data_IF_865564637035
#
_entry.id   IF_865564637035
#
_cell.length_a   1.000
_cell.length_b   1.000
_cell.length_c   1.000
_cell.angle_alpha   90.00
_cell.angle_beta   90.00
_cell.angle_gamma   90.00
#
_symmetry.space_group_name_H-M   'P 1'
#
loop_
_entity.id
_entity.type
_entity.pdbx_description
1 polymer ?
#
# COMPACT_ATOMS: atom_id res chain seq x y z
N UNK A 1 -90.99 144.64 -129.76
CA UNK A 1 -91.18 143.96 -130.14
C UNK A 1 -91.04 142.54 -130.07
N UNK A 2 -90.93 141.48 -129.03
CA UNK A 2 -92.26 141.86 -127.80
C UNK A 2 -93.13 140.64 -128.72
N UNK A 3 -93.40 139.54 -127.87
CA UNK A 3 -93.43 139.31 -126.20
C UNK A 3 -93.75 137.55 -126.17
N UNK A 4 -93.38 136.83 -124.81
CA UNK A 4 -93.38 135.64 -124.52
C UNK A 4 -94.66 134.44 -125.08
N UNK A 5 -94.99 133.26 -124.20
CA UNK A 5 -94.06 132.28 -123.38
C UNK A 5 -94.36 131.10 -123.18
N UNK A 6 -94.03 129.67 -122.80
CA UNK A 6 -93.59 129.14 -121.47
C UNK A 6 -93.32 127.67 -121.91
N UNK A 7 -92.36 127.08 -120.21
CA UNK A 7 -92.68 125.92 -120.13
C UNK A 7 -92.62 124.75 -120.78
N UNK A 8 -92.05 122.93 -120.43
CA UNK A 8 -91.27 122.71 -119.41
C UNK A 8 -91.56 121.14 -119.66
N UNK A 9 -91.32 120.19 -118.36
CA UNK A 9 -91.32 118.89 -118.39
C UNK A 9 -90.00 117.33 -118.07
N UNK A 10 -88.99 117.18 -117.62
CA UNK A 10 -88.64 116.20 -117.20
C UNK A 10 -88.13 115.10 -118.14
N UNK A 11 -86.47 114.61 -117.78
CA UNK A 11 -85.44 113.50 -117.56
C UNK A 11 -85.93 112.43 -116.27
N UNK A 12 -85.22 111.13 -117.01
CA UNK A 12 -85.43 110.03 -115.32
C UNK A 12 -84.70 108.87 -115.97
N UNK A 13 -84.02 108.29 -116.95
CA UNK A 13 -83.06 107.20 -116.80
C UNK A 13 -81.97 106.95 -117.24
N UNK A 14 -81.07 107.65 -117.46
CA UNK A 14 -79.33 107.41 -117.34
C UNK A 14 -78.81 107.61 -116.19
N UNK A 15 -79.38 108.57 -114.94
CA UNK A 15 -78.68 108.58 -114.02
C UNK A 15 -78.56 107.13 -112.57
N UNK A 16 -79.62 106.68 -112.91
CA UNK A 16 -79.96 105.59 -112.13
C UNK A 16 -79.16 104.10 -112.14
N UNK A 17 -78.88 103.91 -113.42
CA UNK A 17 -77.50 103.08 -113.57
C UNK A 17 -76.41 103.53 -113.31
N UNK A 18 -75.95 104.78 -113.48
CA UNK A 18 -74.65 105.56 -112.71
C UNK A 18 -74.74 104.86 -111.45
N UNK A 19 -75.48 105.65 -110.68
CA UNK A 19 -75.82 105.35 -108.90
C UNK A 19 -74.99 103.67 -108.67
N UNK A 20 -76.00 103.03 -109.74
CA UNK A 20 -76.35 101.58 -108.82
C UNK A 20 -74.81 100.97 -109.39
N UNK A 21 -73.88 101.56 -110.55
CA UNK A 21 -72.37 101.15 -110.90
C UNK A 21 -71.89 101.16 -109.76
N UNK A 22 -71.78 102.59 -109.16
CA UNK A 22 -71.33 103.04 -108.39
C UNK A 22 -71.15 102.57 -106.78
N UNK A 23 -72.35 102.01 -106.10
CA UNK A 23 -73.16 101.20 -105.22
C UNK A 23 -72.00 100.01 -104.91
N UNK A 24 -72.26 99.12 -106.16
CA UNK A 24 -71.66 98.13 -106.50
C UNK A 24 -70.66 98.09 -106.09
N UNK A 25 -69.76 98.83 -107.06
CA UNK A 25 -68.27 98.85 -106.46
C UNK A 25 -67.46 99.56 -105.10
N UNK A 26 -68.54 99.98 -103.85
CA UNK A 26 -68.11 100.02 -103.18
C UNK A 26 -68.63 99.01 -102.64
N UNK A 27 -69.55 98.28 -102.40
CA UNK A 27 -69.20 97.06 -101.92
C UNK A 27 -68.32 96.22 -102.17
N UNK A 28 -68.14 96.09 -103.47
CA UNK A 28 -67.12 95.26 -104.04
C UNK A 28 -65.44 95.69 -103.79
N UNK A 29 -65.45 96.97 -102.79
CA UNK A 29 -64.45 97.16 -102.32
C UNK A 29 -64.46 97.13 -101.05
N UNK A 30 -65.65 96.66 -100.18
CA UNK A 30 -65.48 96.28 -99.04
C UNK A 30 -65.15 95.05 -98.88
N UNK A 31 -65.88 94.01 -100.29
CA UNK A 31 -65.64 92.57 -99.82
C UNK A 31 -64.29 92.27 -100.23
N UNK A 32 -63.79 93.16 -100.99
CA UNK A 32 -62.24 92.83 -101.23
C UNK A 32 -61.23 93.03 -99.81
N UNK A 33 -61.71 94.28 -99.36
CA UNK A 33 -60.62 94.73 -97.87
C UNK A 33 -61.28 93.63 -96.75
N UNK A 34 -62.33 92.95 -96.67
CA UNK A 34 -62.88 91.60 -95.82
C UNK A 34 -61.94 90.16 -96.51
N UNK A 35 -62.20 90.02 -97.85
CA UNK A 35 -60.79 89.27 -98.38
C UNK A 35 -59.57 89.44 -98.05
N UNK A 36 -58.83 90.37 -97.71
CA UNK A 36 -57.60 90.91 -97.45
C UNK A 36 -57.61 90.61 -95.72
N UNK A 37 -58.36 90.87 -94.83
CA UNK A 37 -58.07 90.85 -93.76
C UNK A 37 -58.23 89.19 -93.20
N UNK A 38 -59.86 88.48 -93.86
CA UNK A 38 -59.81 87.02 -93.92
C UNK A 38 -58.57 86.66 -94.12
N UNK A 39 -57.90 86.90 -95.22
CA UNK A 39 -56.59 86.00 -95.41
C UNK A 39 -55.59 86.42 -94.59
N UNK A 40 -55.30 87.82 -93.98
CA UNK A 40 -54.25 87.98 -93.20
C UNK A 40 -54.86 87.26 -91.62
N UNK A 41 -55.92 87.10 -91.18
CA UNK A 41 -56.46 85.73 -90.21
C UNK A 41 -56.09 84.63 -90.11
N UNK A 42 -56.29 84.11 -91.72
CA UNK A 42 -55.92 82.86 -92.16
C UNK A 42 -54.32 82.53 -92.16
N UNK A 43 -53.78 83.13 -92.35
CA UNK A 43 -51.85 83.39 -92.50
C UNK A 43 -51.22 83.71 -90.92
N UNK A 44 -51.86 84.15 -90.02
CA UNK A 44 -51.93 84.22 -88.64
C UNK A 44 -52.35 82.66 -87.75
N UNK A 45 -53.35 81.99 -88.47
CA UNK A 45 -54.11 81.18 -87.67
C UNK A 45 -52.85 79.92 -88.39
N UNK A 46 -52.54 79.93 -89.22
CA UNK A 46 -51.47 78.93 -90.20
C UNK A 46 -50.34 78.68 -89.44
N UNK A 47 -49.88 80.17 -88.99
CA UNK A 47 -48.65 80.29 -87.97
C UNK A 47 -49.09 80.04 -86.68
N UNK A 48 -50.24 79.91 -85.94
CA UNK A 48 -50.26 79.58 -84.45
C UNK A 48 -50.87 77.85 -84.46
N UNK A 49 -50.68 77.58 -85.66
CA UNK A 49 -51.07 76.13 -85.99
C UNK A 49 -49.58 75.75 -85.99
N UNK A 50 -49.21 75.72 -86.32
CA UNK A 50 -47.61 75.39 -87.04
C UNK A 50 -46.79 75.73 -85.38
N UNK A 51 -47.14 76.39 -85.00
CA UNK A 51 -46.41 76.95 -83.23
C UNK A 51 -46.67 75.70 -82.47
N UNK A 52 -47.92 75.31 -82.28
CA UNK A 52 -49.02 74.70 -81.65
C UNK A 52 -48.09 73.34 -81.93
N UNK A 53 -48.21 72.90 -83.58
CA UNK A 53 -48.10 71.45 -83.73
C UNK A 53 -46.04 70.75 -83.51
N UNK A 54 -45.12 72.48 -83.19
CA UNK A 54 -44.20 72.32 -82.85
C UNK A 54 -44.31 71.53 -81.29
N UNK A 55 -45.04 72.57 -80.37
CA UNK A 55 -45.31 72.53 -79.14
C UNK A 55 -45.06 71.07 -78.84
N UNK A 56 -46.51 70.56 -80.00
CA UNK A 56 -47.15 68.99 -79.37
C UNK A 56 -46.08 68.28 -79.36
N UNK A 57 -45.18 68.36 -80.47
CA UNK A 57 -43.75 67.20 -80.90
C UNK A 57 -42.73 67.22 -79.99
N UNK A 58 -42.42 68.74 -79.46
CA UNK A 58 -41.54 68.90 -78.40
C UNK A 58 -42.39 68.09 -76.83
N UNK A 59 -43.51 67.82 -76.69
CA UNK A 59 -44.11 67.53 -75.55
C UNK A 59 -43.78 65.92 -75.93
N UNK A 60 -44.09 65.45 -77.16
CA UNK A 60 -44.11 63.92 -77.33
C UNK A 60 -42.30 63.69 -77.21
N UNK A 61 -41.76 64.31 -77.65
CA UNK A 61 -40.15 64.04 -77.21
C UNK A 61 -39.97 64.04 -76.05
N UNK A 62 -40.28 64.76 -75.06
CA UNK A 62 -40.22 65.10 -73.91
C UNK A 62 -40.86 64.09 -73.19
N UNK A 63 -42.11 63.21 -73.54
CA UNK A 63 -42.98 62.34 -72.56
C UNK A 63 -42.00 61.22 -73.26
N UNK A 64 -41.45 60.52 -73.99
CA UNK A 64 -40.37 59.60 -74.63
C UNK A 64 -39.55 59.82 -73.25
N UNK A 65 -38.83 60.84 -73.56
CA UNK A 65 -37.78 60.88 -72.55
C UNK A 65 -37.93 60.28 -70.94
N UNK A 66 -38.88 61.20 -70.59
CA UNK A 66 -39.42 60.38 -69.29
C UNK A 66 -39.64 59.44 -68.89
N UNK A 67 -40.41 58.86 -70.32
CA UNK A 67 -41.37 57.45 -70.30
C UNK A 67 -39.56 56.34 -70.03
N UNK A 68 -38.31 56.75 -70.99
CA UNK A 68 -37.14 55.86 -70.67
C UNK A 68 -36.78 56.41 -69.69
N UNK A 69 -36.81 57.38 -68.74
CA UNK A 69 -36.10 57.28 -67.61
C UNK A 69 -36.66 57.06 -66.17
N UNK A 70 -38.15 56.93 -66.27
CA UNK A 70 -39.27 55.63 -65.88
C UNK A 70 -38.65 54.39 -65.76
N UNK A 71 -38.38 53.65 -67.28
CA UNK A 71 -38.52 52.36 -66.90
C UNK A 71 -36.80 52.46 -66.17
N UNK A 72 -36.15 53.04 -66.75
CA UNK A 72 -34.96 52.95 -65.88
C UNK A 72 -35.07 52.82 -64.05
N UNK A 73 -35.35 53.45 -63.94
CA UNK A 73 -35.81 54.00 -62.40
C UNK A 73 -36.63 52.39 -61.73
N UNK A 74 -37.66 51.75 -62.51
CA UNK A 74 -38.28 50.85 -62.49
C UNK A 74 -37.35 49.33 -62.08
N UNK A 75 -36.30 49.24 -63.38
CA UNK A 75 -35.89 48.38 -63.49
C UNK A 75 -34.51 48.63 -62.65
N UNK A 76 -33.64 49.66 -61.83
CA UNK A 76 -33.06 49.59 -61.01
C UNK A 76 -33.83 49.26 -59.52
N UNK A 77 -35.01 49.96 -59.50
CA UNK A 77 -35.33 49.94 -58.29
C UNK A 77 -36.17 48.21 -57.74
N UNK A 78 -35.91 47.23 -58.86
CA UNK A 78 -36.81 46.04 -58.89
C UNK A 78 -35.40 45.36 -58.85
N UNK A 79 -34.13 45.66 -59.12
CA UNK A 79 -33.23 45.03 -58.56
C UNK A 79 -32.94 45.31 -57.57
N UNK A 80 -33.21 46.19 -56.86
CA UNK A 80 -32.22 46.98 -55.62
C UNK A 80 -33.41 46.11 -54.46
N UNK A 81 -35.13 46.13 -54.69
CA UNK A 81 -35.47 44.89 -54.12
C UNK A 81 -35.42 43.48 -54.13
N UNK A 82 -34.74 43.29 -55.15
CA UNK A 82 -34.06 41.83 -55.11
C UNK A 82 -33.49 41.45 -54.70
N UNK A 83 -32.04 43.03 -54.35
CA UNK A 83 -31.23 42.83 -53.33
C UNK A 83 -31.52 42.58 -52.51
N UNK A 84 -32.18 43.72 -51.85
CA UNK A 84 -32.72 43.71 -50.44
C UNK A 84 -33.15 42.10 -49.86
N UNK A 85 -34.16 41.39 -50.56
CA UNK A 85 -35.27 40.59 -50.39
C UNK A 85 -33.68 39.27 -50.30
N UNK A 86 -32.85 38.93 -51.10
CA UNK A 86 -31.49 38.34 -50.97
C UNK A 86 -30.76 38.89 -49.44
N UNK A 87 -30.76 39.84 -48.91
CA UNK A 87 -29.98 39.98 -48.20
C UNK A 87 -30.58 39.77 -46.49
N UNK A 88 -31.88 39.93 -46.34
CA UNK A 88 -33.01 39.63 -45.41
C UNK A 88 -32.90 37.99 -45.10
N UNK A 89 -33.18 37.09 -46.50
CA UNK A 89 -33.03 35.82 -46.40
C UNK A 89 -31.67 35.06 -45.90
N UNK A 90 -30.60 35.90 -46.61
CA UNK A 90 -29.59 35.89 -45.78
C UNK A 90 -29.00 36.03 -44.18
N UNK A 91 -29.54 37.40 -43.58
CA UNK A 91 -29.39 37.73 -42.21
C UNK A 91 -30.35 36.68 -41.31
N UNK A 92 -31.80 36.28 -41.63
CA UNK A 92 -32.45 35.61 -41.02
C UNK A 92 -31.77 33.81 -41.29
N UNK A 93 -30.96 33.01 -41.94
CA UNK A 93 -29.93 31.64 -41.74
C UNK A 93 -29.08 32.03 -41.55
N UNK A 94 -28.03 33.52 -40.87
CA UNK A 94 -27.32 33.64 -39.87
C UNK A 94 -28.13 33.74 -38.37
N UNK A 95 -28.97 34.15 -38.27
CA UNK A 95 -30.11 34.57 -36.97
C UNK A 95 -30.13 32.85 -36.27
N UNK A 96 -30.77 32.16 -37.32
CA UNK A 96 -30.80 30.37 -37.23
C UNK A 96 -29.60 29.73 -36.90
N UNK A 97 -28.42 30.27 -37.12
CA UNK A 97 -26.98 29.31 -36.98
C UNK A 97 -26.63 30.37 -36.04
N UNK A 98 -26.96 31.44 -35.50
CA UNK A 98 -26.39 31.84 -33.97
C UNK A 98 -27.08 31.41 -32.48
N UNK A 99 -28.88 31.19 -33.08
CA UNK A 99 -29.64 30.85 -31.41
C UNK A 99 -29.05 29.01 -31.55
N UNK A 100 -28.94 28.58 -33.11
CA UNK A 100 -28.60 27.01 -32.62
C UNK A 100 -26.64 26.79 -32.14
N UNK A 101 -26.04 27.97 -32.55
CA UNK A 101 -24.61 27.61 -31.94
C UNK A 101 -24.77 27.89 -30.52
N UNK A 102 -25.70 28.85 -30.21
CA UNK A 102 -25.67 29.19 -28.80
C UNK A 102 -26.22 28.24 -28.02
N UNK A 103 -27.68 27.73 -28.73
CA UNK A 103 -28.46 26.34 -27.56
C UNK A 103 -27.51 25.04 -27.28
N UNK A 104 -25.93 24.78 -28.16
CA UNK A 104 -25.17 23.81 -28.24
C UNK A 104 -24.36 24.24 -27.38
N UNK A 105 -24.21 25.81 -26.83
CA UNK A 105 -23.24 26.30 -25.80
C UNK A 105 -24.02 26.05 -24.35
N UNK A 106 -25.09 26.51 -24.56
CA UNK A 106 -25.70 27.06 -23.08
C UNK A 106 -26.35 25.81 -22.65
N UNK A 107 -26.66 24.51 -23.12
CA UNK A 107 -26.92 23.14 -22.88
C UNK A 107 -26.32 22.96 -21.37
N UNK A 108 -27.21 22.54 -20.62
CA UNK A 108 -26.71 22.23 -19.28
C UNK A 108 -25.99 21.05 -18.91
N UNK A 109 -26.26 19.77 -19.83
CA UNK A 109 -25.96 18.20 -19.56
C UNK A 109 -24.40 18.42 -20.78
N UNK A 110 -24.45 18.77 -22.05
CA UNK A 110 -23.27 18.32 -22.90
C UNK A 110 -22.52 19.98 -23.36
N UNK A 111 -23.13 21.28 -22.91
CA UNK A 111 -22.27 22.51 -23.20
C UNK A 111 -21.20 22.78 -22.13
N UNK A 112 -20.82 23.80 -22.91
CA UNK A 112 -19.37 24.40 -23.17
C UNK A 112 -18.95 24.71 -21.39
N UNK A 113 -19.75 25.14 -20.86
CA UNK A 113 -19.71 25.52 -19.12
C UNK A 113 -20.26 23.94 -18.35
N UNK A 114 -20.97 23.07 -18.88
CA UNK A 114 -21.15 21.62 -18.10
C UNK A 114 -19.75 20.94 -18.30
N UNK A 115 -19.53 20.87 -19.42
CA UNK A 115 -17.54 20.31 -20.02
C UNK A 115 -16.94 20.73 -18.66
N UNK A 116 -16.38 22.24 -19.07
CA UNK A 116 -15.78 22.80 -17.41
C UNK A 116 -15.69 22.43 -16.37
N UNK A 117 -17.19 22.37 -16.19
CA UNK A 117 -17.01 22.24 -14.75
C UNK A 117 -17.09 20.75 -14.04
N UNK A 118 -17.65 19.82 -15.64
CA UNK A 118 -17.16 18.26 -15.08
C UNK A 118 -15.80 18.15 -15.08
N UNK A 119 -14.81 18.86 -15.80
CA UNK A 119 -13.00 18.84 -16.30
C UNK A 119 -12.71 19.07 -14.80
N UNK A 120 -13.31 20.44 -13.87
CA UNK A 120 -13.02 20.95 -12.61
C UNK A 120 -13.17 19.96 -11.32
N UNK A 121 -14.24 19.60 -11.40
CA UNK A 121 -14.39 18.60 -10.83
C UNK A 121 -13.84 17.42 -10.93
N UNK A 122 -13.42 16.70 -12.36
CA UNK A 122 -12.30 15.62 -12.22
C UNK A 122 -10.63 15.91 -11.60
N UNK A 123 -10.40 17.34 -12.10
CA UNK A 123 -9.61 17.81 -11.40
C UNK A 123 -9.33 17.68 -9.68
N UNK A 124 -10.07 18.27 -8.96
CA UNK A 124 -10.07 17.84 -7.62
C UNK A 124 -10.44 16.80 -7.73
N UNK A 125 -11.11 15.97 -8.07
CA UNK A 125 -10.52 14.29 -7.58
C UNK A 125 -9.41 13.79 -7.67
N UNK A 126 -8.79 14.35 -8.79
CA UNK A 126 -7.63 13.71 -9.15
C UNK A 126 -6.12 14.33 -8.22
N UNK A 127 -6.34 15.80 -8.32
CA UNK A 127 -5.68 15.98 -6.86
C UNK A 127 -5.57 15.51 -5.32
N UNK A 128 -6.82 15.47 -5.59
CA UNK A 128 -7.15 14.50 -3.89
C UNK A 128 -6.41 13.08 -3.89
N UNK A 129 -6.78 11.90 -5.07
CA UNK A 129 -5.87 11.01 -5.35
C UNK A 129 -4.37 11.03 -5.12
N UNK A 130 -4.01 12.31 -6.00
CA UNK A 130 -2.64 12.10 -5.68
C UNK A 130 -2.25 12.36 -4.03
N UNK A 131 -2.85 13.02 -3.71
CA UNK A 131 -2.77 13.32 -2.25
C UNK A 131 -2.36 11.63 -1.23
N UNK A 132 -3.78 11.01 -2.00
CA UNK A 132 -3.62 9.78 -1.16
C UNK A 132 -2.52 8.53 -1.19
N UNK A 133 -2.36 8.83 -2.98
CA UNK A 133 -1.58 7.72 -3.31
C UNK A 133 0.05 8.49 -2.75
N UNK A 134 0.21 9.32 -2.66
CA UNK A 134 1.59 9.98 -1.57
C UNK A 134 2.03 9.91 -0.24
N UNK A 135 0.81 9.90 0.42
CA UNK A 135 0.59 9.42 1.70
C UNK A 135 0.59 7.42 1.62
N UNK A 136 -0.27 6.56 0.83
CA UNK A 136 0.26 5.55 1.14
C UNK A 136 1.51 5.36 0.80
N UNK A 137 2.14 5.71 -0.15
CA UNK A 137 3.75 5.64 -0.76
C UNK A 137 4.53 5.89 0.33
N UNK A 138 4.48 6.82 1.35
CA UNK A 138 4.88 7.06 2.97
C UNK A 138 4.52 6.02 3.59
N UNK A 139 3.86 5.49 3.77
CA UNK A 139 3.04 4.06 4.40
C UNK A 139 3.78 3.10 4.03
N UNK A 140 4.19 2.81 2.61
CA UNK A 140 4.82 1.57 2.37
C UNK A 140 6.26 1.76 2.27
N UNK A 141 6.61 2.95 1.95
CA UNK A 141 8.55 2.74 2.47
C UNK A 141 8.53 2.92 3.67
N UNK A 142 7.85 3.02 4.99
CA UNK A 142 8.00 3.03 6.39
C UNK A 142 8.13 1.61 6.56
N UNK A 143 6.67 0.86 6.48
CA UNK A 143 6.73 -0.62 6.04
C UNK A 143 8.02 -1.34 6.10
N UNK A 144 8.22 -1.21 4.50
CA UNK A 144 9.45 -1.80 3.87
C UNK A 144 10.51 -1.38 4.97
N UNK A 145 11.00 -0.23 5.78
CA UNK A 145 12.02 0.03 6.49
C UNK A 145 12.07 -1.01 7.73
N UNK A 146 10.85 -0.74 7.97
CA UNK A 146 10.49 -2.16 9.42
C UNK A 146 10.48 -3.62 9.17
N UNK A 147 10.24 -4.12 7.95
CA UNK A 147 10.10 -5.35 7.53
C UNK A 147 11.56 -5.76 7.19
N UNK A 148 13.01 -5.16 6.88
CA UNK A 148 14.09 -5.03 6.63
C UNK A 148 14.51 -5.34 7.83
N UNK A 149 14.15 -4.17 9.06
CA UNK A 149 14.29 -4.88 10.17
C UNK A 149 14.59 -5.64 11.37
N UNK A 150 13.07 -6.03 11.18
CA UNK A 150 12.49 -7.72 11.13
C UNK A 150 13.15 -8.81 10.38
N UNK A 151 13.49 -8.73 9.35
CA UNK A 151 14.69 -9.82 8.76
C UNK A 151 15.49 -9.79 9.59
N UNK A 152 16.83 -8.64 9.65
CA UNK A 152 17.92 -8.61 10.79
C UNK A 152 17.39 -9.43 12.22
N UNK A 153 16.53 -8.89 12.86
CA UNK A 153 16.15 -9.27 14.35
C UNK A 153 15.63 -10.83 14.06
N UNK A 154 15.19 -11.27 13.45
CA UNK A 154 14.73 -12.71 12.85
C UNK A 154 16.55 -13.35 12.65
N UNK A 155 17.06 -13.25 11.65
CA UNK A 155 18.13 -13.43 11.79
C UNK A 155 19.39 -13.35 12.53
N UNK A 156 19.23 -12.68 13.48
CA UNK A 156 20.40 -12.87 14.92
C UNK A 156 19.25 -13.94 16.00
N UNK A 157 18.54 -13.54 15.89
CA UNK A 157 17.91 -14.61 16.77
C UNK A 157 18.06 -16.36 16.21
N UNK A 158 18.02 -16.57 14.96
CA UNK A 158 18.38 -17.70 14.13
C UNK A 158 19.81 -17.87 14.55
N UNK A 159 20.80 -17.07 14.19
CA UNK A 159 22.19 -17.48 14.76
C UNK A 159 22.16 -18.20 16.38
N UNK A 160 21.67 -16.96 16.72
CA UNK A 160 21.79 -16.99 18.20
C UNK A 160 21.16 -18.60 18.67
N UNK A 161 19.83 -18.75 17.98
CA UNK A 161 19.48 -19.92 18.47
C UNK A 161 20.15 -21.90 17.78
N UNK A 162 21.02 -21.08 16.55
CA UNK A 162 21.41 -22.32 16.08
C UNK A 162 22.79 -22.51 16.72
N UNK A 163 23.57 -21.43 18.01
CA UNK A 163 24.67 -21.14 18.66
C UNK A 163 24.31 -22.54 19.55
N UNK A 164 23.54 -22.38 20.29
CA UNK A 164 22.73 -22.65 21.48
C UNK A 164 22.04 -24.07 21.40
N UNK A 165 21.60 -24.71 20.37
CA UNK A 165 21.27 -26.06 19.65
C UNK A 165 22.91 -26.49 19.58
N UNK A 166 24.17 -25.92 19.05
CA UNK A 166 25.44 -26.75 18.98
C UNK A 166 25.60 -26.78 20.28
N UNK A 167 25.57 -25.48 21.59
CA UNK A 167 26.15 -26.05 22.42
C UNK A 167 25.73 -27.17 23.65
N UNK A 168 24.19 -26.90 23.43
CA UNK A 168 23.72 -28.33 24.24
C UNK A 168 24.05 -29.94 23.25
N UNK A 169 24.22 -30.17 22.48
CA UNK A 169 24.53 -31.10 21.46
C UNK A 169 25.93 -31.49 21.99
N UNK A 170 26.85 -30.54 21.79
CA UNK A 170 28.29 -30.72 21.84
C UNK A 170 28.60 -30.99 24.14
N UNK A 171 27.54 -30.49 24.62
CA UNK A 171 27.33 -30.72 26.08
C UNK A 171 26.94 -32.08 26.52
N UNK A 172 25.69 -32.63 26.00
CA UNK A 172 25.28 -33.43 25.85
C UNK A 172 25.68 -34.55 25.53
N UNK A 173 26.57 -34.61 24.39
CA UNK A 173 27.03 -35.67 23.92
C UNK A 173 28.73 -35.85 24.14
N UNK A 174 29.22 -34.75 25.53
CA UNK A 174 30.40 -35.03 26.69
C UNK A 174 29.70 -35.83 27.61
N UNK A 175 28.72 -35.33 28.46
CA UNK A 175 27.90 -36.12 29.60
C UNK A 175 27.25 -37.51 29.57
N UNK A 176 26.30 -37.69 27.76
CA UNK A 176 25.87 -39.24 27.75
C UNK A 176 26.45 -40.43 28.08
N UNK A 177 27.53 -40.79 27.70
CA UNK A 177 28.28 -41.93 27.12
C UNK A 177 29.82 -41.91 27.65
N UNK A 178 30.63 -40.76 27.62
CA UNK A 178 32.03 -41.39 27.59
C UNK A 178 32.19 -40.58 28.66
N UNK A 179 31.73 -39.51 29.28
CA UNK A 179 32.54 -38.92 30.40
C UNK A 179 32.35 -39.58 32.22
N UNK A 180 30.53 -39.57 32.11
CA UNK A 180 30.34 -39.53 33.42
C UNK A 180 30.36 -41.08 33.99
N UNK A 181 29.51 -42.18 32.67
CA UNK A 181 29.80 -43.50 33.55
C UNK A 181 31.74 -43.97 33.34
N UNK A 182 32.01 -43.32 32.81
CA UNK A 182 33.55 -43.94 32.57
C UNK A 182 34.37 -43.35 33.65
N UNK A 183 34.03 -41.93 34.36
CA UNK A 183 34.52 -41.48 36.16
C UNK A 183 33.79 -41.99 37.04
N UNK A 184 32.92 -42.57 37.35
CA UNK A 184 31.60 -43.29 38.09
C UNK A 184 32.50 -44.94 38.10
N UNK A 185 33.08 -45.24 37.11
CA UNK A 185 33.58 -46.89 36.73
C UNK A 185 34.94 -46.76 37.14
N UNK A 186 35.69 -45.42 37.05
CA UNK A 186 37.01 -45.46 37.54
C UNK A 186 36.88 -45.20 39.11
N UNK A 187 36.65 -44.71 39.87
CA UNK A 187 36.06 -45.48 40.81
C UNK A 187 35.70 -45.90 41.54
N UNK A 188 34.69 -46.64 41.13
CA UNK A 188 34.47 -47.69 41.69
C UNK A 188 35.39 -48.87 40.92
N UNK A 189 36.71 -48.79 40.33
CA UNK A 189 37.85 -49.76 40.25
C UNK A 189 38.60 -48.88 41.53
N UNK A 190 39.02 -47.98 41.87
CA UNK A 190 39.99 -47.74 42.90
C UNK A 190 38.90 -48.12 44.40
N UNK A 191 38.00 -48.18 44.80
CA UNK A 191 37.40 -48.77 45.48
C UNK A 191 37.03 -50.31 45.43
N UNK A 192 37.32 -50.75 44.33
CA UNK A 192 37.49 -51.98 44.36
C UNK A 192 38.63 -52.66 44.52
N UNK A 193 39.43 -52.15 44.52
CA UNK A 193 40.93 -51.95 45.05
C UNK A 193 41.04 -51.91 46.60
N UNK A 194 40.39 -50.65 47.20
CA UNK A 194 40.80 -50.34 48.83
C UNK A 194 39.83 -52.16 49.14
N UNK A 195 38.26 -51.79 48.55
CA UNK A 195 37.77 -52.84 49.54
C UNK A 195 38.21 -54.79 49.38
N UNK A 196 39.39 -54.86 48.40
CA UNK A 196 40.42 -55.64 48.28
C UNK A 196 41.12 -55.66 49.26
N UNK A 197 41.55 -54.59 49.63
CA UNK A 197 42.74 -54.30 50.69
C UNK A 197 42.42 -54.29 51.93
N UNK A 198 41.22 -53.74 52.22
CA UNK A 198 40.53 -53.91 53.75
C UNK A 198 40.06 -55.48 54.34
N UNK A 199 39.44 -56.17 52.84
CA UNK A 199 39.38 -57.46 53.10
C UNK A 199 40.70 -58.28 53.41
N UNK A 200 41.94 -57.87 53.16
CA UNK A 200 43.20 -58.79 52.74
C UNK A 200 43.70 -58.53 54.66
N UNK A 201 43.12 -56.99 54.73
CA UNK A 201 43.70 -56.56 56.48
C UNK A 201 42.68 -57.13 57.22
N UNK A 202 41.69 -57.18 56.97
CA UNK A 202 40.33 -57.91 58.03
C UNK A 202 41.51 -59.51 58.03
N UNK A 203 41.58 -60.28 56.55
CA UNK A 203 42.16 -61.91 57.56
C UNK A 203 43.47 -61.78 58.29
N UNK A 204 43.86 -60.79 57.90
CA UNK A 204 45.15 -61.30 58.61
C UNK A 204 45.33 -59.97 59.96
N UNK A 205 44.80 -59.66 60.67
CA UNK A 205 44.10 -58.83 61.79
C UNK A 205 43.91 -60.37 62.25
N UNK A 206 42.65 -60.76 61.73
CA UNK A 206 41.95 -62.18 62.50
C UNK A 206 43.15 -63.26 62.86
N UNK A 207 43.84 -63.60 61.44
CA UNK A 207 45.25 -64.39 62.00
C UNK A 207 46.09 -63.94 62.85
N UNK A 208 46.57 -62.61 62.89
CA UNK A 208 47.62 -61.99 63.98
C UNK A 208 46.92 -61.88 65.15
N UNK A 209 45.87 -61.73 65.24
CA UNK A 209 44.97 -61.98 66.85
C UNK A 209 44.65 -63.61 67.42
N UNK A 210 44.58 -64.32 66.36
CA UNK A 210 44.94 -65.94 66.65
C UNK A 210 45.72 -66.29 67.53
N UNK A 211 46.85 -65.54 66.35
CA UNK A 211 48.60 -66.29 66.83
C UNK A 211 49.04 -65.58 68.01
N UNK A 212 48.74 -64.43 68.45
CA UNK A 212 48.75 -63.45 69.65
C UNK A 212 48.43 -64.42 70.78
N UNK A 213 46.69 -64.82 70.55
CA UNK A 213 46.31 -65.94 71.47
C UNK A 213 46.86 -66.85 71.89
N UNK A 214 47.55 -67.26 71.47
CA UNK A 214 48.17 -68.73 70.66
C UNK A 214 50.14 -68.51 71.70
N UNK A 215 50.54 -67.49 71.29
CA UNK A 215 51.48 -66.90 72.03
C UNK A 215 51.28 -67.15 73.42
N UNK A 216 50.49 -66.04 73.63
CA UNK A 216 49.80 -66.18 75.37
C UNK A 216 49.68 -67.13 75.92
N UNK A 217 49.15 -68.28 75.32
CA UNK A 217 48.66 -69.53 76.00
C UNK A 217 50.25 -70.18 75.93
N UNK A 218 51.08 -70.50 75.04
CA UNK A 218 52.08 -70.94 74.99
C UNK A 218 53.44 -70.74 75.83
N UNK A 219 53.64 -68.96 76.02
CA UNK A 219 54.75 -68.66 76.91
C UNK A 219 54.38 -68.81 78.24
N UNK A 220 52.50 -68.50 78.24
CA UNK A 220 52.33 -68.61 79.91
C UNK A 220 51.59 -70.11 80.26
N UNK A 221 53.04 -70.62 80.95
CA UNK A 221 52.87 -72.27 81.73
C UNK A 221 51.86 -71.49 83.14
N UNK A 222 50.86 -71.95 83.06
CA UNK A 222 49.79 -71.60 84.31
C UNK A 222 50.11 -71.88 85.58
N UNK A 223 50.55 -70.80 86.46
CA UNK A 223 49.62 -71.02 87.39
C UNK A 223 48.58 -71.17 88.06
N UNK A 224 48.43 -72.07 88.67
CA UNK A 224 46.89 -72.42 89.12
C UNK A 224 45.76 -71.46 89.99
N UNK A 225 46.59 -69.76 89.91
CA UNK A 225 45.94 -68.87 90.97
C UNK A 225 45.29 -68.09 90.39
N UNK A 226 43.75 -67.77 90.01
CA UNK A 226 43.63 -66.26 89.67
C UNK A 226 43.75 -64.90 89.38
N UNK A 227 44.67 -64.70 89.48
CA UNK A 227 45.29 -63.15 89.96
C UNK A 227 44.61 -62.14 88.85
N UNK A 228 44.26 -61.13 89.53
CA UNK A 228 43.52 -59.89 88.91
C UNK A 228 44.84 -59.32 87.76
N UNK A 229 45.79 -59.20 88.36
CA UNK A 229 47.03 -58.22 87.13
C UNK A 229 47.25 -59.12 86.11
N UNK A 230 47.12 -60.40 86.13
CA UNK A 230 47.02 -61.71 85.43
C UNK A 230 45.99 -61.41 84.25
N UNK A 231 44.92 -61.19 84.79
CA UNK A 231 43.70 -60.65 83.59
C UNK A 231 43.73 -60.00 83.06
N UNK A 232 44.03 -58.53 83.98
CA UNK A 232 44.53 -57.21 83.25
C UNK A 232 45.46 -57.57 82.17
N UNK A 233 47.04 -58.22 82.42
CA UNK A 233 47.82 -58.39 81.22
C UNK A 233 47.36 -58.85 80.23
N UNK A 234 46.43 -60.09 79.95
CA UNK A 234 46.10 -60.53 79.12
C UNK A 234 44.91 -59.77 78.24
N UNK A 235 44.12 -58.68 79.05
CA UNK A 235 43.45 -57.94 78.29
C UNK A 235 43.94 -56.81 77.55
N UNK A 236 45.04 -56.12 78.33
CA UNK A 236 46.09 -55.03 77.84
C UNK A 236 46.70 -55.45 76.39
N UNK A 237 47.37 -57.15 76.31
CA UNK A 237 47.71 -57.50 75.09
C UNK A 237 47.18 -58.06 74.19
N UNK A 238 45.72 -58.37 74.39
CA UNK A 238 45.20 -58.99 73.30
C UNK A 238 44.35 -57.60 72.49
N UNK A 239 43.51 -56.28 73.45
CA UNK A 239 42.88 -55.61 73.00
C UNK A 239 43.43 -54.78 71.47
N UNK A 240 44.62 -54.50 71.13
CA UNK A 240 45.11 -54.09 70.16
C UNK A 240 44.79 -55.15 69.01
N UNK A 241 44.84 -55.97 69.08
CA UNK A 241 44.84 -56.93 67.96
C UNK A 241 42.81 -57.09 67.84
N UNK A 242 42.52 -56.73 68.49
CA UNK A 242 40.84 -57.13 68.53
C UNK A 242 40.39 -55.76 68.03
N UNK A 243 40.60 -54.63 68.49
CA UNK A 243 40.77 -53.22 67.53
C UNK A 243 41.33 -52.89 66.73
N UNK A 244 42.48 -53.97 66.33
CA UNK A 244 42.60 -54.14 64.68
C UNK A 244 41.62 -55.00 63.99
N UNK A 245 41.09 -56.03 64.35
CA UNK A 245 39.84 -56.68 63.93
C UNK A 245 38.34 -55.74 63.63
N UNK A 246 38.57 -55.05 64.51
CA UNK A 246 36.90 -54.36 64.32
C UNK A 246 37.09 -53.33 63.40
N UNK A 247 38.23 -52.24 63.86
CA UNK A 247 38.26 -51.41 62.58
C UNK A 247 38.77 -51.54 61.06
N UNK A 248 39.36 -53.15 60.83
CA UNK A 248 39.52 -53.40 59.23
C UNK A 248 38.09 -53.90 58.92
N UNK A 249 37.38 -54.30 59.41
CA UNK A 249 35.87 -54.95 59.27
C UNK A 249 34.96 -53.47 59.38
N UNK A 250 35.04 -52.32 60.27
CA UNK A 250 34.02 -51.72 60.17
C UNK A 250 34.74 -50.75 58.84
N UNK A 251 35.91 -50.75 58.25
CA UNK A 251 36.70 -49.99 57.27
C UNK A 251 36.25 -50.91 55.64
N UNK A 252 36.05 -51.57 55.82
CA UNK A 252 35.79 -53.22 54.90
C UNK A 252 34.26 -52.99 54.18
N UNK A 253 34.15 -52.84 55.79
CA UNK A 253 31.84 -52.43 55.52
C UNK A 253 31.64 -51.03 54.67
N UNK A 254 32.28 -50.24 55.15
CA UNK A 254 32.50 -48.89 54.67
C UNK A 254 32.44 -48.71 52.88
N UNK A 255 33.53 -49.35 52.68
CA UNK A 255 34.46 -49.49 50.98
C UNK A 255 33.74 -50.21 50.57
N UNK A 256 33.25 -51.75 51.47
CA UNK A 256 32.02 -52.29 50.12
C UNK A 256 30.92 -51.62 49.98
N UNK A 257 29.88 -50.66 50.71
CA UNK A 257 29.02 -50.09 50.58
C UNK A 257 28.84 -48.87 49.43
N UNK A 258 30.38 -48.51 49.31
CA UNK A 258 30.79 -47.10 48.64
C UNK A 258 30.73 -47.87 47.02
N UNK A 259 31.93 -48.87 47.06
CA UNK A 259 31.66 -49.88 45.83
C UNK A 259 30.36 -50.49 44.98
N UNK A 260 29.36 -50.13 46.08
CA UNK A 260 28.39 -50.86 45.83
C UNK A 260 27.30 -49.70 44.94
N UNK A 261 27.17 -49.05 45.83
CA UNK A 261 26.75 -47.62 45.09
C UNK A 261 27.09 -47.08 43.74
N UNK A 262 29.19 -47.39 43.50
CA UNK A 262 29.44 -46.82 42.68
C UNK A 262 29.18 -47.70 40.94
N UNK A 263 29.11 -49.04 41.39
CA UNK A 263 28.78 -49.81 40.76
C UNK A 263 27.22 -49.79 40.28
N UNK A 264 26.21 -49.12 41.30
CA UNK A 264 25.11 -49.13 40.47
C UNK A 264 25.02 -47.47 40.21
N UNK A 265 25.31 -46.22 40.16
CA UNK A 265 25.42 -45.06 39.61
C UNK A 265 26.53 -45.46 38.25
N UNK A 266 27.26 -46.42 37.76
CA UNK A 266 27.75 -46.52 36.90
C UNK A 266 26.46 -47.47 35.88
N UNK A 267 26.07 -48.48 35.88
CA UNK A 267 25.94 -48.93 35.62
C UNK A 267 23.90 -48.37 35.18
N UNK A 268 23.26 -47.70 36.17
CA UNK A 268 22.22 -46.76 35.63
C UNK A 268 22.44 -45.91 34.85
N UNK A 269 23.56 -44.55 34.63
CA UNK A 269 24.09 -43.93 33.86
C UNK A 269 24.03 -44.76 32.54
N UNK A 270 24.88 -45.58 32.42
CA UNK A 270 24.94 -46.23 31.03
C UNK A 270 23.70 -47.13 30.68
N UNK A 271 22.76 -47.45 31.94
CA UNK A 271 20.80 -47.98 31.22
C UNK A 271 20.56 -46.53 30.22
N UNK A 272 20.39 -45.67 31.09
CA UNK A 272 19.82 -44.38 30.60
C UNK A 272 20.54 -43.68 29.10
N UNK A 273 21.85 -43.95 29.04
CA UNK A 273 22.84 -43.53 27.48
C UNK A 273 21.73 -44.17 26.57
N UNK A 274 22.18 -45.41 27.23
CA UNK A 274 21.26 -46.59 26.00
C UNK A 274 19.40 -46.86 25.62
N UNK A 275 18.76 -45.94 26.63
CA UNK A 275 17.54 -45.66 26.84
C UNK A 275 17.08 -43.89 26.16
N UNK A 276 18.17 -43.18 25.83
CA UNK A 276 17.94 -42.29 25.36
C UNK A 276 18.57 -42.29 23.77
N UNK A 277 19.24 -42.97 23.70
CA UNK A 277 19.78 -42.90 22.49
C UNK A 277 18.66 -43.73 21.25
N UNK A 278 17.89 -45.03 21.98
CA UNK A 278 16.72 -45.67 21.71
C UNK A 278 15.55 -44.74 21.19
N UNK A 279 15.04 -44.10 22.54
CA UNK A 279 14.45 -42.88 22.48
C UNK A 279 14.39 -41.50 21.45
N UNK A 280 15.57 -41.00 21.35
CA UNK A 280 15.75 -40.18 20.30
C UNK A 280 15.61 -40.91 18.83
N UNK A 281 16.62 -42.04 18.42
CA UNK A 281 16.27 -42.74 17.45
C UNK A 281 14.99 -42.81 16.97
N UNK A 282 14.22 -43.05 18.14
CA UNK A 282 12.39 -43.82 17.81
C UNK A 282 11.66 -42.74 17.83
N UNK A 283 11.84 -41.61 17.95
CA UNK A 283 10.95 -40.35 18.70
C UNK A 283 11.55 -39.43 17.76
N UNK A 284 12.08 -39.23 16.70
CA UNK A 284 12.67 -38.28 16.36
C UNK A 284 12.34 -36.55 15.77
N UNK A 285 10.47 -37.11 16.07
CA UNK A 285 9.55 -35.62 15.92
C UNK A 285 9.78 -34.54 17.11
N UNK A 286 9.77 -33.37 16.49
CA UNK A 286 10.30 -32.15 17.54
C UNK A 286 9.50 -31.97 19.25
N UNK A 287 7.93 -33.03 18.80
CA UNK A 287 6.83 -32.84 19.94
C UNK A 287 7.35 -34.22 21.02
N UNK A 288 8.58 -34.58 21.00
CA UNK A 288 8.62 -36.11 22.03
C UNK A 288 10.02 -35.17 22.36
N UNK A 289 10.99 -34.84 21.76
CA UNK A 289 12.23 -34.46 22.19
C UNK A 289 12.23 -33.88 23.63
N UNK A 290 11.30 -32.55 23.49
CA UNK A 290 11.04 -31.86 25.02
C UNK A 290 10.66 -33.17 25.82
N UNK A 291 10.11 -34.34 25.96
CA UNK A 291 9.30 -34.70 26.76
C UNK A 291 10.97 -36.01 27.22
N UNK A 292 11.65 -36.67 26.53
CA UNK A 292 12.88 -36.67 26.16
C UNK A 292 13.83 -36.15 26.91
N UNK A 293 13.81 -35.05 26.83
CA UNK A 293 14.60 -34.09 27.60
C UNK A 293 14.48 -33.61 29.21
N UNK A 294 13.36 -34.03 29.63
CA UNK A 294 12.58 -33.78 30.72
C UNK A 294 12.85 -34.68 31.66
N UNK A 295 13.07 -36.00 30.73
CA UNK A 295 13.12 -37.37 31.46
C UNK A 295 14.76 -37.41 31.61
N UNK A 296 15.42 -37.35 30.53
CA UNK A 296 16.62 -37.65 30.93
C UNK A 296 17.56 -36.53 32.51
N UNK A 297 16.62 -35.21 32.21
CA UNK A 297 17.06 -34.45 33.34
C UNK A 297 16.96 -34.69 34.58
N UNK A 298 15.42 -35.37 34.33
CA UNK A 298 15.23 -35.67 36.28
C UNK A 298 15.64 -37.53 36.40
N UNK A 299 16.15 -37.84 35.52
CA UNK A 299 17.00 -39.35 35.40
C UNK A 299 18.19 -38.86 36.43
N UNK A 300 19.14 -37.99 35.74
CA UNK A 300 20.36 -37.64 36.21
C UNK A 300 19.91 -36.76 37.14
N UNK A 301 19.26 -36.14 37.66
CA UNK A 301 19.44 -35.58 39.11
C UNK A 301 19.17 -36.46 40.50
N UNK A 302 18.22 -38.05 39.76
CA UNK A 302 17.97 -38.61 40.73
C UNK A 302 18.77 -39.94 40.83
N UNK A 303 20.00 -39.99 40.07
CA UNK A 303 20.81 -40.54 39.67
C UNK A 303 22.44 -40.14 40.54
N UNK A 304 22.69 -38.49 40.13
CA UNK A 304 23.11 -37.22 41.15
C UNK A 304 23.50 -37.40 42.30
N UNK A 305 22.16 -37.50 42.91
CA UNK A 305 21.78 -37.31 44.22
C UNK A 305 22.25 -38.22 45.30
N UNK A 306 22.93 -37.95 46.27
CA UNK A 306 23.45 -38.64 47.08
C UNK A 306 23.08 -39.10 48.11
N UNK A 307 23.39 -40.89 47.94
CA UNK A 307 22.43 -41.60 49.12
C UNK A 307 22.77 -41.48 50.42
N UNK A 308 23.37 -39.80 51.13
CA UNK A 308 23.88 -39.56 52.15
C UNK A 308 23.96 -38.31 52.23
N UNK A 309 22.44 -37.87 52.40
CA UNK A 309 22.18 -36.35 53.28
C UNK A 309 21.83 -36.25 54.47
N UNK A 310 21.91 -37.71 55.09
CA UNK A 310 21.60 -38.25 56.67
C UNK A 310 23.22 -38.51 56.94
N UNK A 311 24.06 -37.41 57.35
CA UNK A 311 25.26 -37.67 58.11
C UNK A 311 26.74 -37.23 57.25
N UNK A 312 27.66 -36.41 58.25
CA UNK A 312 28.34 -35.92 57.57
C UNK A 312 29.54 -35.76 57.06
N UNK A 313 29.74 -35.26 55.38
CA UNK A 313 31.13 -35.43 54.50
C UNK A 313 32.32 -35.75 54.65
N UNK A 314 33.34 -36.42 54.67
CA UNK A 314 34.16 -36.17 54.51
C UNK A 314 35.29 -35.35 53.46
N UNK A 315 35.97 -34.81 53.88
CA UNK A 315 36.43 -33.72 52.79
C UNK A 315 36.43 -34.01 51.17
N UNK A 316 36.96 -35.29 50.44
CA UNK A 316 36.98 -35.59 49.34
C UNK A 316 35.71 -35.62 48.38
N UNK A 317 34.82 -35.58 49.34
CA UNK A 317 33.13 -34.98 49.08
C UNK A 317 33.21 -33.50 48.89
N UNK A 318 33.55 -32.77 49.03
CA UNK A 318 33.34 -31.79 48.71
C UNK A 318 34.00 -31.17 47.15
N UNK A 319 35.64 -32.10 46.96
CA UNK A 319 35.98 -31.71 45.60
C UNK A 319 35.44 -32.78 44.81
N UNK A 320 34.42 -33.41 45.19
CA UNK A 320 33.47 -34.33 44.08
C UNK A 320 32.38 -33.33 43.69
N UNK A 321 31.60 -32.88 44.55
CA UNK A 321 30.45 -31.51 44.70
C UNK A 321 31.26 -30.11 43.71
N UNK A 322 32.00 -29.97 44.13
CA UNK A 322 33.32 -29.18 42.99
C UNK A 322 32.92 -29.50 41.56
N UNK A 323 33.87 -30.42 41.03
CA UNK A 323 33.08 -30.98 39.94
C UNK A 323 31.84 -31.19 39.56
N UNK A 324 30.83 -31.45 39.81
CA UNK A 324 29.03 -31.65 40.18
C UNK A 324 29.01 -30.30 39.79
N UNK A 325 29.39 -29.41 40.33
CA UNK A 325 29.41 -28.10 40.03
C UNK A 325 29.58 -27.59 38.84
N UNK A 326 30.51 -27.89 38.50
CA UNK A 326 31.51 -27.79 37.03
C UNK A 326 30.31 -27.93 35.98
N UNK A 327 30.13 -28.99 35.93
CA UNK A 327 29.38 -29.67 34.67
C UNK A 327 28.20 -29.49 34.73
N UNK A 328 27.16 -29.13 36.21
CA UNK A 328 25.52 -28.40 36.41
C UNK A 328 25.79 -27.45 36.44
N UNK A 329 26.54 -26.23 36.31
CA UNK A 329 26.21 -24.99 36.27
C UNK A 329 26.10 -24.73 34.80
N UNK A 330 27.30 -24.69 33.87
CA UNK A 330 26.61 -24.73 32.44
C UNK A 330 25.58 -24.89 32.00
N UNK A 331 25.16 -25.98 32.28
CA UNK A 331 23.18 -26.31 31.96
C UNK A 331 22.50 -25.43 32.61
N UNK A 332 22.64 -25.25 34.29
CA UNK A 332 21.89 -24.60 34.76
C UNK A 332 21.72 -23.20 33.90
N UNK A 333 23.28 -22.37 33.89
CA UNK A 333 23.03 -20.81 33.77
C UNK A 333 22.41 -21.13 32.24
N UNK A 334 22.69 -22.03 31.45
CA UNK A 334 22.18 -22.05 29.91
C UNK A 334 20.44 -22.03 29.74
N UNK A 335 19.91 -23.06 31.28
CA UNK A 335 18.62 -22.40 31.16
C UNK A 335 18.20 -21.38 32.21
N UNK A 336 18.85 -20.78 33.11
CA UNK A 336 18.62 -19.58 34.12
C UNK A 336 18.78 -18.17 33.11
N UNK A 337 19.68 -18.59 32.23
CA UNK A 337 19.45 -17.15 30.86
C UNK A 337 18.57 -16.73 30.36
N UNK A 338 17.68 -16.09 31.33
CA UNK A 338 16.53 -15.60 30.67
C UNK A 338 16.81 -14.61 29.10
N UNK A 339 15.80 -14.62 28.19
CA UNK A 339 16.50 -14.61 26.78
C UNK A 339 15.91 -13.24 26.81
N UNK A 340 17.14 -12.45 26.14
CA UNK A 340 17.51 -11.00 26.47
C UNK A 340 15.96 -10.21 26.64
N UNK A 341 16.62 -9.13 27.45
CA UNK A 341 14.97 -8.40 27.93
C UNK A 341 14.26 -7.42 26.77
N UNK A 342 13.68 -7.49 25.94
CA UNK A 342 13.32 -7.31 24.52
C UNK A 342 12.11 -7.38 23.96
N UNK A 343 12.32 -8.79 24.09
CA UNK A 343 10.94 -9.36 23.56
C UNK A 343 9.46 -9.36 24.16
N UNK A 344 9.45 -8.21 24.77
CA UNK A 344 7.61 -7.52 24.84
C UNK A 344 7.46 -7.57 22.86
N UNK A 345 7.15 -8.08 22.19
CA UNK A 345 6.61 -7.94 20.83
C UNK A 345 5.20 -7.57 21.38
N UNK A 346 4.97 -6.01 21.34
CA UNK A 346 3.87 -5.49 21.61
C UNK A 346 3.38 -5.38 20.09
N UNK A 347 2.27 -6.23 20.52
CA UNK A 347 1.18 -6.66 19.10
C UNK A 347 0.39 -5.60 19.16
N UNK A 348 0.64 -4.53 18.60
CA UNK A 348 -0.57 -3.63 18.11
C UNK A 348 -1.43 -3.88 17.76
N UNK A 349 -2.85 -3.39 18.24
CA UNK A 349 -3.73 -4.35 17.67
C UNK A 349 -4.36 -3.77 15.83
N UNK A 350 -3.95 -4.82 15.27
CA UNK A 350 -4.39 -5.16 13.96
C UNK A 350 -5.51 -4.02 13.38
N UNK A 351 -4.71 -3.14 12.64
CA UNK A 351 -5.65 -2.13 11.96
C UNK A 351 -6.80 -2.50 11.54
N UNK A 352 -8.06 -2.63 11.88
CA UNK A 352 -9.58 -2.74 11.10
C UNK A 352 -9.31 -2.33 9.91
N UNK A 353 -8.96 -2.43 8.55
CA UNK A 353 -9.13 -1.84 7.57
C UNK A 353 -11.15 -2.49 7.38
N UNK A 354 -11.69 -1.70 7.16
CA UNK A 354 -13.28 -1.65 6.96
C UNK A 354 -13.62 -2.44 5.67
N UNK A 355 -14.46 -2.33 5.30
CA UNK A 355 -14.81 -2.67 4.05
C UNK A 355 -15.25 -1.49 3.42
N UNK A 356 -14.41 -1.84 2.46
CA UNK A 356 -14.95 -0.97 1.04
C UNK A 356 -16.47 -1.00 0.67
N UNK A 357 -17.31 -0.33 0.29
CA UNK A 357 -18.55 -0.16 -0.14
C UNK A 357 -18.80 0.49 -0.91
#
# INVERSE_FOLDING_TARGET
>A
MENENTQSVTPTKVEMTLSEIKQSLIEAKALVADIVDIKNEIKKHKTNVATSAQNVTAQESLTSTKGEVISKLVTSATEANSKIAQLVASFDAYVQKFESTKESVEDEDEGVLAVFEQIKGHKSTSDALLSEITKSREEIDMLKSSAGEDVQHISRIKDEATGYQKEIVDAYGFLTGAGLAHSFRERQTILQGNAKLWRWLLGLSVILWGANIGLIAYFVKMPDVFSWTFFLYKISYSAPGLFAVWYSAVQYSRERRLLESYAFKSATAKALESYTDVLSKRFSDNVYQKNILDFVLYSMETIYRHPSLDGHLPEEEKAESGMLAQFATPIVEMFTKKPAQGAEIKVEPVVKISPIV
#
